data_IF_494928424013
#
_entry.id   IF_494928424013
#
_cell.length_a   1.000
_cell.length_b   1.000
_cell.length_c   1.000
_cell.angle_alpha   90.00
_cell.angle_beta   90.00
_cell.angle_gamma   90.00
#
_symmetry.space_group_name_H-M   'P 1'
#
loop_
_entity.id
_entity.type
_entity.pdbx_description
1 polymer ?
#
# COMPACT_ATOMS: atom_id res chain seq x y z
N UNK A 1 -36.31 30.38 58.49
CA UNK A 1 -35.29 29.74 59.95
C UNK A 1 -35.93 28.55 60.27
N UNK A 2 -34.92 27.81 60.27
CA UNK A 2 -33.64 27.70 60.80
C UNK A 2 -32.66 26.71 60.85
N UNK A 3 -31.59 26.72 59.89
CA UNK A 3 -30.47 26.15 60.33
C UNK A 3 -30.15 24.94 61.49
N UNK A 4 -29.36 24.08 61.40
CA UNK A 4 -28.51 23.84 62.16
C UNK A 4 -28.45 22.01 62.71
N UNK A 5 -27.54 21.82 63.00
CA UNK A 5 -26.88 20.66 63.68
C UNK A 5 -27.00 19.07 63.04
N UNK A 6 -25.81 18.20 63.12
CA UNK A 6 -24.93 17.60 63.31
C UNK A 6 -24.71 16.80 64.27
N UNK A 7 -23.34 15.91 64.00
CA UNK A 7 -23.17 14.59 64.64
C UNK A 7 -24.53 13.53 64.62
N UNK A 8 -23.25 12.33 64.01
CA UNK A 8 -22.42 11.51 64.28
C UNK A 8 -23.40 10.30 65.56
N UNK A 9 -22.91 9.14 64.82
CA UNK A 9 -22.75 7.49 65.52
C UNK A 9 -22.60 6.75 64.51
N UNK A 10 -21.37 5.86 65.07
CA UNK A 10 -21.16 4.72 64.28
C UNK A 10 -21.93 3.71 64.94
N UNK A 11 -22.58 2.29 64.55
CA UNK A 11 -22.12 1.00 64.84
C UNK A 11 -23.50 -0.06 64.33
N UNK A 12 -22.68 -1.02 63.21
CA UNK A 12 -23.22 -2.19 63.11
C UNK A 12 -24.73 -2.86 63.21
N UNK A 13 -24.78 -3.62 61.79
CA UNK A 13 -25.67 -4.74 61.87
C UNK A 13 -25.31 -5.88 61.21
N UNK A 14 -24.75 -6.70 62.27
CA UNK A 14 -25.10 -8.02 61.16
C UNK A 14 -26.17 -8.33 60.58
N UNK A 15 -26.68 -9.24 59.16
CA UNK A 15 -25.71 -10.48 59.12
C UNK A 15 -26.79 -10.74 57.51
N UNK A 16 -26.11 -11.76 57.05
CA UNK A 16 -27.24 -12.95 55.96
C UNK A 16 -27.35 -12.30 54.48
N UNK A 17 -26.46 -13.46 54.07
CA UNK A 17 -26.53 -14.36 52.51
C UNK A 17 -27.48 -13.90 51.75
N UNK A 18 -26.96 -13.84 50.54
CA UNK A 18 -27.34 -14.47 49.23
C UNK A 18 -25.85 -14.55 48.08
N UNK A 19 -25.91 -15.64 47.65
CA UNK A 19 -24.56 -16.66 46.93
C UNK A 19 -25.41 -16.03 45.57
N UNK A 20 -24.70 -15.40 44.71
CA UNK A 20 -25.10 -15.05 43.47
C UNK A 20 -23.62 -15.42 42.28
N UNK A 21 -23.69 -16.95 42.00
CA UNK A 21 -22.75 -17.22 40.83
C UNK A 21 -22.49 -15.96 39.90
N UNK A 22 -21.69 -15.52 40.54
CA UNK A 22 -20.27 -14.58 39.20
C UNK A 22 -19.51 -15.32 38.54
N UNK A 23 -20.00 -16.00 37.29
CA UNK A 23 -19.02 -16.52 36.33
C UNK A 23 -17.96 -15.03 35.74
N UNK A 24 -16.75 -15.06 35.79
CA UNK A 24 -16.13 -13.98 34.88
C UNK A 24 -15.65 -13.97 33.69
N UNK A 25 -16.66 -13.95 32.81
CA UNK A 25 -16.26 -13.91 31.52
C UNK A 25 -15.22 -13.12 31.03
N UNK A 26 -13.61 -13.67 31.29
CA UNK A 26 -12.35 -12.89 30.86
C UNK A 26 -12.95 -12.48 29.54
N UNK A 27 -13.19 -11.40 28.61
CA UNK A 27 -13.50 -10.90 27.42
C UNK A 27 -11.89 -10.52 27.38
N UNK A 28 -11.23 -11.33 26.80
CA UNK A 28 -9.86 -11.55 26.45
C UNK A 28 -9.77 -10.90 25.03
N UNK A 29 -9.62 -9.38 25.16
CA UNK A 29 -9.19 -8.48 23.38
C UNK A 29 -7.92 -8.61 23.28
N UNK A 30 -8.13 -9.25 21.75
CA UNK A 30 -7.17 -9.89 21.17
C UNK A 30 -6.59 -8.07 19.95
N UNK A 31 -5.47 -7.91 20.58
CA UNK A 31 -4.90 -6.79 19.98
C UNK A 31 -4.52 -7.60 18.64
N UNK A 32 -5.26 -7.47 17.42
CA UNK A 32 -4.53 -7.64 15.83
C UNK A 32 -3.65 -6.41 15.77
N UNK A 33 -2.68 -6.84 15.81
CA UNK A 33 -1.40 -5.83 15.24
C UNK A 33 -1.47 -6.16 13.71
N UNK A 34 -1.95 -5.25 13.10
CA UNK A 34 -2.06 -4.75 11.47
C UNK A 34 -0.46 -4.91 10.89
N UNK A 35 0.14 -5.45 10.55
CA UNK A 35 1.61 -5.54 9.75
C UNK A 35 0.92 -4.41 9.03
N UNK A 36 2.14 -3.19 8.86
CA UNK A 36 1.69 -2.39 7.11
C UNK A 36 2.01 -3.28 5.80
N UNK A 37 1.09 -3.48 5.41
CA UNK A 37 0.80 -3.51 3.52
C UNK A 37 2.22 -3.01 3.37
N UNK A 38 3.30 -3.71 2.72
CA UNK A 38 4.11 -3.01 1.50
C UNK A 38 4.15 -3.30 0.18
N UNK A 39 3.68 -1.97 -0.24
CA UNK A 39 3.38 -2.27 -1.93
C UNK A 39 4.79 -2.18 -2.80
N UNK A 40 4.74 -3.28 -3.27
CA UNK A 40 5.84 -3.42 -4.64
C UNK A 40 5.91 -1.97 -5.31
N UNK A 41 7.30 -1.36 -5.39
CA UNK A 41 6.77 0.04 -5.41
C UNK A 41 8.03 0.08 -6.68
N UNK A 42 7.77 0.70 -8.01
CA UNK A 42 8.39 0.91 -8.78
C UNK A 42 8.55 2.60 -9.19
N UNK A 43 9.82 2.60 -9.98
CA UNK A 43 10.56 4.10 -10.44
C UNK A 43 10.74 3.81 -11.87
N UNK A 44 11.06 4.81 -12.39
CA UNK A 44 10.58 5.50 -13.96
C UNK A 44 12.04 5.88 -14.83
N UNK A 45 12.30 5.38 -15.63
CA UNK A 45 13.05 5.89 -16.30
C UNK A 45 12.72 6.22 -17.53
N UNK A 46 13.23 8.06 -18.06
CA UNK A 46 12.43 8.62 -18.99
C UNK A 46 13.36 7.45 -20.19
N UNK A 47 12.57 7.97 -21.53
CA UNK A 47 12.68 7.06 -22.67
C UNK A 47 12.65 8.31 -24.40
N UNK A 48 12.26 9.24 -24.09
CA UNK A 48 11.97 10.33 -25.27
C UNK A 48 13.45 11.22 -24.88
N UNK A 49 13.77 11.53 -23.83
CA UNK A 49 14.57 12.71 -23.84
C UNK A 49 14.70 13.90 -24.23
N UNK A 50 13.06 14.43 -24.67
CA UNK A 50 13.16 15.96 -24.87
C UNK A 50 13.61 16.90 -24.20
N UNK A 51 13.86 16.85 -23.06
CA UNK A 51 14.42 17.57 -21.55
C UNK A 51 14.78 17.55 -20.67
N UNK A 52 16.17 17.33 -20.22
CA UNK A 52 16.84 16.92 -19.28
C UNK A 52 16.12 17.37 -17.80
N UNK A 53 15.44 18.39 -18.10
CA UNK A 53 14.70 18.97 -16.67
C UNK A 53 13.49 17.85 -16.21
N UNK A 54 12.62 17.72 -17.53
CA UNK A 54 11.79 16.74 -17.52
C UNK A 54 11.70 15.47 -17.19
N UNK A 55 12.88 15.17 -17.98
CA UNK A 55 13.05 13.52 -17.48
C UNK A 55 13.51 13.50 -16.49
N UNK A 56 14.37 14.32 -15.71
CA UNK A 56 14.93 14.54 -13.92
C UNK A 56 13.47 14.47 -13.29
N UNK A 57 12.57 15.54 -13.51
CA UNK A 57 11.13 15.70 -13.02
C UNK A 57 10.49 14.47 -13.08
N UNK A 58 9.65 13.99 -13.64
CA UNK A 58 9.20 12.40 -14.17
C UNK A 58 9.79 11.48 -13.40
N UNK A 59 11.13 10.88 -13.44
CA UNK A 59 11.74 9.94 -12.89
C UNK A 59 11.73 10.04 -10.69
N UNK A 60 11.74 11.35 -11.03
CA UNK A 60 11.45 11.48 -9.33
C UNK A 60 10.38 11.56 -8.68
N UNK A 61 9.22 12.04 -9.35
CA UNK A 61 7.61 11.95 -8.75
C UNK A 61 7.22 11.21 -9.43
N UNK A 62 7.31 10.54 -10.02
CA UNK A 62 6.15 8.90 -10.84
C UNK A 62 6.57 7.81 -9.93
N UNK A 63 5.42 7.02 -9.41
CA UNK A 63 5.49 6.03 -8.38
C UNK A 63 4.16 4.89 -9.29
N UNK A 64 4.56 3.65 -8.74
CA UNK A 64 3.45 3.09 -8.58
C UNK A 64 3.37 1.93 -8.15
N UNK A 65 2.15 1.94 -7.08
CA UNK A 65 2.04 0.69 -5.99
C UNK A 65 1.39 -0.48 -6.91
N UNK A 66 1.76 -1.48 -6.28
CA UNK A 66 1.74 -2.92 -7.09
C UNK A 66 0.85 -3.52 -6.07
N UNK A 67 -0.23 -3.63 -5.74
CA UNK A 67 -0.97 -4.76 -4.81
C UNK A 67 -1.97 -5.83 -5.59
N UNK A 68 -2.41 -6.47 -4.46
CA UNK A 68 -4.14 -7.79 -4.45
C UNK A 68 -4.79 -6.19 -5.15
N UNK A 69 -6.29 -7.17 -5.61
CA UNK A 69 -7.83 -6.57 -5.50
C UNK A 69 -7.99 -5.25 -4.57
N UNK A 70 -7.41 -5.98 -3.00
CA UNK A 70 -7.82 -5.15 -1.72
C UNK A 70 -7.09 -4.05 -1.37
N UNK A 71 -5.75 -3.63 -1.92
CA UNK A 71 -4.97 -3.31 -1.82
C UNK A 71 -3.71 -4.07 -1.14
N UNK A 72 -3.61 -5.26 -0.35
CA UNK A 72 -3.12 -5.74 -0.27
C UNK A 72 -1.93 -6.57 -1.03
N UNK A 73 -1.18 -7.75 -0.31
CA UNK A 73 -0.39 -8.53 -0.67
C UNK A 73 -0.33 -9.42 -0.91
N UNK A 74 -1.72 -10.63 -1.30
CA UNK A 74 -1.75 -11.86 -1.83
C UNK A 74 -0.94 -12.19 -2.98
N UNK A 75 0.05 -12.57 -2.78
CA UNK A 75 0.63 -13.43 -3.75
C UNK A 75 0.01 -14.51 -4.38
N UNK A 76 -1.37 -14.90 -4.27
CA UNK A 76 -2.15 -16.04 -5.09
C UNK A 76 -3.45 -14.93 -5.75
N UNK A 77 -3.12 -13.91 -5.63
CA UNK A 77 -4.30 -13.16 -6.06
C UNK A 77 -4.73 -13.64 -7.35
N UNK A 78 -5.72 -13.61 -7.97
CA UNK A 78 -6.11 -13.40 -9.61
C UNK A 78 -6.34 -12.35 -10.14
N UNK A 79 -6.03 -11.26 -9.58
CA UNK A 79 -6.52 -10.07 -10.00
C UNK A 79 -5.48 -9.06 -8.87
N UNK A 80 -4.71 -7.79 -10.15
CA UNK A 80 -3.64 -6.75 -9.70
C UNK A 80 -4.31 -5.52 -9.54
N UNK A 81 -3.84 -4.90 -8.83
CA UNK A 81 -4.29 -3.56 -9.10
C UNK A 81 -2.74 -2.46 -9.23
N UNK A 82 -2.93 -1.63 -10.12
CA UNK A 82 -1.86 -0.74 -10.26
C UNK A 82 -2.71 0.25 -9.53
N UNK A 83 -1.46 0.99 -9.02
CA UNK A 83 -2.09 2.41 -8.39
C UNK A 83 -0.78 3.80 -8.99
N UNK A 84 -1.38 4.34 -9.25
CA UNK A 84 -0.51 5.30 -10.24
C UNK A 84 -0.57 6.90 -9.36
N UNK A 85 0.94 6.88 -8.93
CA UNK A 85 0.69 8.43 -8.08
C UNK A 85 2.11 9.75 -8.76
N UNK A 86 1.92 10.60 -8.32
CA UNK A 86 2.63 11.85 -8.92
C UNK A 86 3.06 12.94 -7.74
N UNK A 87 4.25 12.19 -7.19
CA UNK A 87 4.52 12.68 -6.21
C UNK A 87 5.28 13.83 -5.49
N UNK A 88 5.93 14.47 -6.34
CA UNK A 88 6.94 15.70 -6.87
C UNK A 88 6.03 16.79 -6.72
N UNK A 89 6.63 18.09 -6.51
CA UNK A 89 6.50 19.68 -7.13
C UNK A 89 6.83 19.92 -8.19
N UNK A 90 7.45 19.56 -8.78
CA UNK A 90 7.46 19.81 -10.50
C UNK A 90 6.61 19.79 -11.16
N UNK A 91 5.46 20.83 -11.73
CA UNK A 91 4.53 20.90 -12.36
C UNK A 91 4.54 19.36 -13.28
N UNK A 92 3.62 18.60 -13.72
CA UNK A 92 3.27 17.41 -14.77
C UNK A 92 2.11 16.63 -14.77
N UNK A 93 1.71 15.90 -15.63
CA UNK A 93 0.82 15.07 -15.41
C UNK A 93 0.58 13.88 -16.25
N UNK A 94 0.72 13.35 -15.61
CA UNK A 94 0.40 11.68 -16.26
C UNK A 94 -1.03 11.72 -16.88
N UNK A 95 -1.17 11.00 -18.41
CA UNK A 95 -2.15 11.73 -18.91
C UNK A 95 -2.79 10.05 -19.98
N UNK A 96 -1.70 9.17 -20.11
CA UNK A 96 -1.53 7.96 -20.67
C UNK A 96 -0.91 7.28 -19.85
N UNK A 97 -1.16 6.25 -20.07
CA UNK A 97 -0.74 4.59 -19.07
C UNK A 97 -1.01 3.22 -20.24
N UNK A 98 0.31 3.05 -20.30
CA UNK A 98 0.23 1.38 -21.21
C UNK A 98 0.91 0.82 -19.99
N UNK A 99 0.19 -0.69 -20.65
CA UNK A 99 1.17 -2.38 -20.70
C UNK A 99 1.57 -2.63 -21.59
N UNK A 100 2.87 -3.15 -21.57
CA UNK A 100 3.13 -3.93 -22.52
C UNK A 100 2.99 -5.44 -21.81
N UNK A 101 2.20 -6.34 -22.06
CA UNK A 101 1.93 -7.38 -21.52
C UNK A 101 2.76 -8.53 -21.70
N UNK A 102 3.51 -9.28 -21.28
CA UNK A 102 4.08 -10.46 -21.14
C UNK A 102 2.84 -11.69 -21.49
N UNK A 103 2.51 -11.96 -20.10
CA UNK A 103 1.37 -13.50 -20.52
C UNK A 103 0.60 -13.24 -19.31
N UNK A 104 0.36 -12.22 -18.15
CA UNK A 104 -0.06 -12.36 -16.65
C UNK A 104 -1.26 -11.67 -16.87
N UNK A 105 -1.31 -10.21 -17.48
CA UNK A 105 -2.25 -9.62 -17.59
C UNK A 105 -3.22 -10.40 -18.77
N UNK A 106 -5.07 -10.28 -17.87
CA UNK A 106 -6.08 -10.33 -19.64
C UNK A 106 -6.91 -9.37 -19.80
N UNK A 107 -6.95 -8.57 -18.76
CA UNK A 107 -8.43 -7.86 -19.11
C UNK A 107 -8.53 -6.70 -17.75
N UNK A 108 -8.47 -5.06 -18.12
CA UNK A 108 -8.85 -4.44 -17.33
C UNK A 108 -9.97 -4.79 -17.03
N UNK A 109 -10.69 -4.51 -15.49
CA UNK A 109 -11.58 -5.32 -14.96
C UNK A 109 -12.34 -3.91 -14.31
N UNK A 110 -11.48 -2.85 -14.32
CA UNK A 110 -11.87 -1.45 -13.61
C UNK A 110 -10.94 -0.68 -13.39
N UNK A 111 -11.75 0.49 -13.49
CA UNK A 111 -10.54 1.87 -13.43
C UNK A 111 -10.92 2.57 -11.93
N UNK A 112 -10.13 2.91 -11.09
CA UNK A 112 -10.48 3.66 -10.15
C UNK A 112 -9.75 4.99 -10.42
N UNK A 113 -10.22 6.20 -9.53
CA UNK A 113 -10.06 7.33 -9.63
C UNK A 113 -10.11 8.07 -8.21
N UNK A 114 -9.53 9.34 -7.83
CA UNK A 114 -9.17 10.19 -6.67
C UNK A 114 -10.27 11.05 -7.23
N UNK A 115 -10.94 11.10 -7.70
CA UNK A 115 -12.30 12.14 -8.14
C UNK A 115 -11.90 13.26 -8.57
N UNK A 116 -13.00 14.77 -8.87
CA UNK A 116 -12.47 15.89 -9.39
C UNK A 116 -12.05 16.51 -10.36
N UNK A 117 -11.05 15.36 -10.67
CA UNK A 117 -9.46 16.20 -11.74
C UNK A 117 -9.47 15.10 -12.41
N UNK A 118 -9.52 13.86 -11.76
CA UNK A 118 -8.93 12.49 -12.45
C UNK A 118 -9.88 12.04 -13.40
N UNK A 119 -9.78 11.48 -14.58
CA UNK A 119 -10.86 10.65 -14.90
C UNK A 119 -10.62 10.36 -16.22
N UNK A 120 -10.27 8.56 -16.22
CA UNK A 120 -9.84 7.53 -17.26
C UNK A 120 -10.86 7.03 -17.63
N UNK A 121 -10.15 6.53 -19.38
CA UNK A 121 -11.44 4.92 -19.67
C UNK A 121 -9.97 4.31 -20.30
N UNK A 122 -10.21 3.16 -20.54
CA UNK A 122 -9.23 2.46 -21.26
C UNK A 122 -9.11 2.83 -22.69
N UNK A 123 -8.01 2.82 -23.42
CA UNK A 123 -7.65 2.93 -24.49
C UNK A 123 -8.26 2.78 -25.12
N UNK A 124 -8.37 2.61 -26.49
CA UNK A 124 -9.04 2.29 -27.77
C UNK A 124 -7.89 2.57 -29.15
N UNK A 125 -7.97 1.30 -30.00
CA UNK A 125 -6.95 2.05 -31.39
C UNK A 125 -5.81 1.32 -30.78
N UNK A 126 -4.54 2.57 -31.78
CA UNK A 126 -2.85 1.79 -31.33
C UNK A 126 -2.53 3.00 -30.65
N UNK A 127 -2.49 1.99 -30.02
CA UNK A 127 -1.84 2.30 -28.28
C UNK A 127 0.18 2.69 -28.19
N UNK A 128 0.35 3.56 -28.95
CA UNK A 128 1.80 3.89 -29.46
C UNK A 128 2.19 4.93 -27.94
N UNK A 129 3.09 4.18 -27.25
CA UNK A 129 3.74 5.26 -26.08
C UNK A 129 5.42 5.66 -27.21
N UNK A 130 5.10 7.06 -26.68
CA UNK A 130 5.88 8.25 -27.65
C UNK A 130 7.66 7.46 -27.12
N UNK A 131 8.41 8.12 -28.03
CA UNK A 131 9.53 7.31 -27.84
C UNK A 131 10.07 5.38 -27.86
N UNK A 132 8.68 4.86 -27.63
CA UNK A 132 9.01 3.05 -27.02
C UNK A 132 8.77 2.34 -28.69
N UNK A 133 9.22 3.04 -30.01
CA UNK A 133 9.72 2.11 -30.52
C UNK A 133 11.52 2.39 -31.44
N UNK A 134 11.72 3.27 -30.12
CA UNK A 134 13.82 3.46 -30.46
C UNK A 134 14.38 2.73 -29.02
N UNK A 135 13.47 1.86 -28.06
CA UNK A 135 13.94 1.16 -27.32
C UNK A 135 14.41 -0.32 -28.30
N UNK A 136 15.76 -0.35 -27.84
CA UNK A 136 16.55 -1.96 -27.84
C UNK A 136 15.42 -2.82 -27.79
N UNK A 137 14.39 -3.15 -26.95
CA UNK A 137 13.38 -4.00 -26.87
C UNK A 137 12.08 -2.64 -26.86
N UNK A 138 11.58 -2.89 -28.61
CA UNK A 138 10.65 -2.15 -28.73
C UNK A 138 9.31 -2.16 -27.67
N UNK A 139 8.68 -1.18 -27.17
CA UNK A 139 7.65 -0.85 -26.06
C UNK A 139 6.20 -1.60 -27.52
N UNK A 140 5.71 -2.28 -26.83
CA UNK A 140 4.78 -2.43 -27.54
C UNK A 140 3.15 -2.89 -26.61
N UNK A 141 2.84 -2.24 -26.40
CA UNK A 141 1.45 -2.01 -25.78
C UNK A 141 0.21 -2.70 -25.92
N UNK A 142 -0.03 -3.54 -25.01
CA UNK A 142 -1.40 -4.87 -25.57
C UNK A 142 -2.57 -4.02 -24.62
N UNK A 143 -2.40 -3.13 -23.53
CA UNK A 143 -3.34 -2.67 -22.80
C UNK A 143 -3.06 -1.29 -22.13
N UNK A 144 -3.84 -0.02 -22.30
CA UNK A 144 -3.87 1.16 -22.08
C UNK A 144 -4.86 1.99 -21.59
N UNK A 145 -4.50 3.41 -20.72
CA UNK A 145 -6.10 3.98 -20.37
C UNK A 145 -5.37 5.22 -20.51
N UNK A 146 -6.28 6.25 -20.52
CA UNK A 146 -6.30 7.78 -21.02
C UNK A 146 -6.96 8.39 -20.42
N UNK A 147 -6.62 9.42 -20.08
CA UNK A 147 -7.41 11.09 -20.24
C UNK A 147 -8.89 11.24 -20.41
N UNK A 148 -9.94 11.27 -20.21
CA UNK A 148 -11.41 11.40 -21.10
C UNK A 148 -11.33 13.02 -21.58
N UNK A 149 -10.47 13.71 -20.95
CA UNK A 149 -10.42 15.44 -21.65
C UNK A 149 -9.55 15.58 -22.42
N UNK A 150 -9.22 17.21 -21.82
CA UNK A 150 -8.16 17.96 -22.27
C UNK A 150 -6.80 17.66 -21.28
N UNK A 151 -6.11 17.25 -21.88
CA UNK A 151 -4.69 16.51 -21.79
C UNK A 151 -4.17 17.52 -20.93
N UNK A 152 -3.63 16.97 -19.73
CA UNK A 152 -3.15 17.77 -18.31
C UNK A 152 -3.94 18.28 -17.33
N UNK A 153 -5.47 18.46 -17.80
CA UNK A 153 -6.44 18.39 -16.46
C UNK A 153 -7.37 17.84 -16.09
N UNK A 154 -7.31 16.48 -16.76
CA UNK A 154 -7.81 15.50 -16.55
C UNK A 154 -7.34 14.17 -16.10
N UNK A 155 -5.89 14.38 -16.17
CA UNK A 155 -5.08 13.46 -15.67
C UNK A 155 -4.40 13.56 -14.03
N UNK A 156 -3.61 12.37 -14.01
CA UNK A 156 -2.97 11.96 -12.44
C UNK A 156 -2.16 13.51 -12.44
N UNK A 157 -2.32 14.75 -12.01
CA UNK A 157 -1.06 15.86 -11.64
C UNK A 157 -0.16 15.86 -10.39
N UNK A 158 0.87 16.41 -10.42
CA UNK A 158 1.39 16.35 -8.89
C UNK A 158 0.92 17.56 -8.25
N UNK A 159 0.06 17.06 -7.52
CA UNK A 159 -1.18 18.29 -6.69
C UNK A 159 -0.10 19.23 -6.01
N UNK A 160 -0.38 20.39 -6.00
CA UNK A 160 0.36 21.19 -5.27
C UNK A 160 -0.04 21.11 -3.31
N UNK A 161 1.66 21.45 -3.20
CA UNK A 161 1.29 20.32 -1.67
C UNK A 161 -0.20 19.65 -0.97
N UNK A 162 -1.07 18.83 -0.92
CA UNK A 162 -2.38 18.36 -0.33
C UNK A 162 -2.81 17.93 -1.37
N UNK A 163 -3.23 17.51 -2.31
CA UNK A 163 -3.62 17.00 -3.15
C UNK A 163 -3.15 15.82 -4.09
N UNK A 164 -3.18 14.79 -3.32
CA UNK A 164 -3.08 13.79 -3.59
C UNK A 164 -3.76 12.31 -4.56
N UNK A 165 -3.54 13.42 -6.06
CA UNK A 165 -4.36 12.67 -7.30
C UNK A 165 -3.38 11.17 -7.84
N UNK A 166 -4.45 10.59 -8.21
CA UNK A 166 -4.64 8.75 -8.04
C UNK A 166 -5.01 8.18 -8.91
N UNK A 167 -4.56 7.51 -9.96
CA UNK A 167 -5.31 6.58 -10.55
C UNK A 167 -4.75 5.15 -10.40
N UNK A 168 -6.09 3.88 -10.26
CA UNK A 168 -6.00 2.39 -9.78
C UNK A 168 -6.51 2.10 -11.25
N UNK A 169 -5.66 0.93 -11.73
CA UNK A 169 -6.32 -0.23 -12.70
C UNK A 169 -5.99 -0.99 -12.30
N UNK A 170 -7.67 -1.49 -12.39
CA UNK A 170 -7.59 -3.03 -11.61
C UNK A 170 -7.63 -4.36 -12.74
N UNK A 171 -6.58 -5.08 -12.52
CA UNK A 171 -6.83 -6.32 -13.60
C UNK A 171 -7.11 -7.51 -13.51
N UNK A 172 -7.98 -8.50 -14.40
CA UNK A 172 -7.73 -9.81 -13.94
C UNK A 172 -6.42 -10.36 -14.63
N UNK A 173 -6.05 -11.80 -14.38
CA UNK A 173 -5.12 -12.28 -14.64
C UNK A 173 -5.47 -13.63 -15.35
N UNK A 174 -4.80 -13.83 -16.15
CA UNK A 174 -4.80 -14.73 -16.81
C UNK A 174 -4.71 -16.28 -15.86
N UNK A 175 -5.27 -17.63 -16.70
CA UNK A 175 -6.01 -18.50 -16.17
C UNK A 175 -4.05 -19.16 -15.90
N UNK A 176 -4.71 -19.64 -14.05
CA UNK A 176 -3.31 -19.94 -13.33
C UNK A 176 -2.15 -18.57 -13.26
N UNK A 177 -2.34 -17.44 -13.45
CA UNK A 177 -1.70 -16.16 -12.94
C UNK A 177 -1.55 -15.78 -11.59
N UNK A 178 -1.01 -15.55 -11.01
CA UNK A 178 -1.43 -14.67 -9.86
C UNK A 178 -0.61 -13.66 -9.61
N UNK A 179 -0.90 -12.51 -8.46
CA UNK A 179 0.30 -11.23 -8.00
C UNK A 179 1.85 -11.67 -8.09
N UNK A 180 1.99 -12.96 -7.98
CA UNK A 180 3.28 -13.13 -7.51
C UNK A 180 4.08 -13.30 -9.32
N UNK A 181 3.05 -14.02 -10.27
CA UNK A 181 3.54 -14.20 -11.92
C UNK A 181 3.66 -12.56 -12.70
N UNK A 182 2.64 -11.15 -12.20
CA UNK A 182 3.01 -10.70 -12.27
C UNK A 182 4.52 -9.75 -11.94
N UNK A 183 4.82 -9.86 -10.73
CA UNK A 183 5.82 -9.77 -9.76
C UNK A 183 6.96 -10.07 -10.62
N UNK A 184 6.96 -11.46 -10.71
CA UNK A 184 7.77 -12.22 -11.71
C UNK A 184 8.10 -11.49 -12.97
N UNK A 185 7.40 -10.98 -13.89
CA UNK A 185 7.54 -10.41 -14.95
C UNK A 185 8.09 -9.47 -15.15
N UNK A 186 7.51 -8.59 -14.07
CA UNK A 186 8.16 -7.35 -14.46
C UNK A 186 9.82 -7.34 -14.05
N UNK A 187 10.02 -7.96 -13.24
CA UNK A 187 11.65 -8.21 -12.74
C UNK A 187 12.34 -9.15 -13.80
N UNK A 188 11.81 -9.70 -14.93
CA UNK A 188 12.27 -10.21 -15.97
C UNK A 188 12.15 -9.46 -17.06
N UNK A 189 11.40 -8.07 -16.95
CA UNK A 189 11.45 -7.03 -17.88
C UNK A 189 9.96 -7.82 -19.06
N UNK A 190 9.55 -8.46 -18.92
CA UNK A 190 8.75 -9.51 -19.85
C UNK A 190 7.36 -8.72 -19.78
N UNK A 191 7.02 -7.86 -18.23
CA UNK A 191 5.79 -7.08 -18.10
C UNK A 191 6.32 -5.60 -18.02
N UNK A 192 6.13 -4.27 -18.65
CA UNK A 192 6.61 -3.62 -18.82
C UNK A 192 5.38 -2.39 -18.39
N UNK A 193 5.52 -0.81 -17.53
CA UNK A 193 4.50 -0.26 -17.64
C UNK A 193 5.39 1.34 -18.47
N UNK A 194 4.27 1.89 -19.56
CA UNK A 194 4.98 3.20 -19.97
C UNK A 194 3.99 3.89 -19.24
N UNK A 195 4.25 5.45 -19.42
CA UNK A 195 3.13 6.25 -19.39
C UNK A 195 4.00 7.51 -20.26
N UNK A 196 2.96 8.73 -20.28
CA UNK A 196 3.10 9.72 -21.15
C UNK A 196 2.87 10.34 -20.25
N UNK A 197 3.59 11.74 -19.85
CA UNK A 197 3.49 13.07 -19.09
C UNK A 197 3.75 14.21 -19.64
N UNK A 198 2.84 15.10 -19.31
CA UNK A 198 2.56 16.31 -20.51
C UNK A 198 2.84 17.07 -19.24
N UNK A 199 2.57 18.56 -19.83
CA UNK A 199 1.81 19.35 -18.73
C UNK A 199 3.34 19.86 -17.87
N UNK A 200 4.40 19.86 -18.28
CA UNK A 200 5.79 19.93 -17.11
C UNK A 200 5.82 21.50 -18.06
N UNK A 201 6.41 22.25 -16.25
CA UNK A 201 6.10 23.55 -16.23
C UNK A 201 7.28 24.14 -17.06
N UNK A 202 8.50 24.02 -17.84
CA UNK A 202 8.56 24.28 -19.07
C UNK A 202 8.04 24.27 -20.29
N UNK A 203 6.98 23.20 -20.37
CA UNK A 203 5.98 22.81 -21.17
C UNK A 203 6.24 21.67 -21.74
N UNK A 204 5.57 21.08 -22.75
CA UNK A 204 6.17 20.18 -23.18
C UNK A 204 5.90 18.58 -22.77
N UNK A 205 6.21 17.66 -23.38
CA UNK A 205 5.81 16.07 -22.75
C UNK A 205 7.24 15.36 -22.54
N UNK A 206 6.90 13.84 -21.82
CA UNK A 206 8.05 12.98 -22.09
C UNK A 206 7.36 11.94 -21.86
N UNK A 207 7.94 10.53 -22.15
CA UNK A 207 7.72 9.41 -22.07
C UNK A 207 8.55 8.39 -21.28
N UNK A 208 7.98 7.30 -20.22
CA UNK A 208 8.96 6.91 -19.21
C UNK A 208 8.48 5.34 -19.29
N UNK A 209 9.02 4.86 -18.71
CA UNK A 209 9.00 3.59 -18.86
C UNK A 209 9.42 2.90 -17.62
N UNK A 210 8.71 1.77 -16.74
CA UNK A 210 9.51 1.27 -15.12
C UNK A 210 11.17 0.77 -15.47
N UNK A 211 11.46 1.23 -14.47
CA UNK A 211 13.09 0.55 -13.96
C UNK A 211 12.82 -0.47 -14.10
N UNK A 212 13.51 -1.27 -14.57
CA UNK A 212 13.83 -2.79 -13.75
C UNK A 212 13.82 -2.30 -12.56
N UNK A 213 13.60 -3.24 -11.53
CA UNK A 213 13.96 -3.13 -10.43
C UNK A 213 15.82 -3.46 -10.29
N UNK A 214 16.58 -3.44 -9.60
CA UNK A 214 17.92 -3.50 -9.39
C UNK A 214 17.49 -5.11 -8.53
N UNK A 215 17.96 -6.22 -9.59
CA UNK A 215 17.92 -7.79 -8.76
C UNK A 215 18.08 -7.37 -6.99
N UNK A 216 17.48 -7.65 -6.50
CA UNK A 216 18.12 -7.85 -5.16
C UNK A 216 19.15 -8.30 -4.86
N UNK A 217 20.05 -7.97 -4.81
CA UNK A 217 21.53 -8.25 -3.65
C UNK A 217 20.61 -8.77 -2.49
N UNK A 218 20.76 -9.86 -2.03
CA UNK A 218 20.50 -10.63 -1.12
C UNK A 218 20.44 -9.84 -0.12
N UNK A 219 19.43 -8.77 0.58
CA UNK A 219 19.57 -8.07 1.74
C UNK A 219 18.78 -9.03 2.39
N UNK A 220 19.97 -9.62 3.47
CA UNK A 220 18.98 -10.49 4.92
C UNK A 220 18.40 -9.17 5.27
N UNK A 221 17.02 -8.87 4.91
CA UNK A 221 16.36 -8.28 6.54
C UNK A 221 16.39 -9.59 7.61
N UNK A 222 17.08 -8.91 8.55
CA UNK A 222 17.40 -9.46 9.55
C UNK A 222 15.78 -9.41 10.30
N UNK A 223 15.17 -11.14 10.26
CA UNK A 223 14.18 -10.88 10.40
C UNK A 223 14.26 -10.68 11.83
N UNK A 224 13.85 -9.12 12.56
CA UNK A 224 13.57 -8.90 13.68
C UNK A 224 12.60 -9.66 14.25
N UNK A 225 13.29 -10.34 15.98
CA UNK A 225 12.45 -11.08 16.47
C UNK A 225 11.34 -10.22 16.94
N UNK A 226 9.79 -11.43 16.44
CA UNK A 226 8.89 -11.58 16.65
C UNK A 226 8.51 -11.28 17.60
N UNK A 227 7.32 -10.45 18.17
CA UNK A 227 6.88 -9.98 19.88
C UNK A 227 6.75 -11.48 20.43
N UNK A 228 6.81 -12.33 19.80
CA UNK A 228 6.25 -13.67 20.20
C UNK A 228 7.30 -14.08 21.35
N UNK A 229 8.98 -13.96 20.80
CA UNK A 229 10.12 -14.17 21.59
C UNK A 229 10.24 -13.40 23.27
N UNK A 230 9.20 -12.42 22.87
CA UNK A 230 9.85 -11.08 24.00
C UNK A 230 8.51 -11.72 24.96
N UNK A 231 7.54 -12.22 24.68
CA UNK A 231 6.34 -12.41 25.52
C UNK A 231 6.52 -13.79 26.08
N UNK A 232 7.14 -14.37 25.33
CA UNK A 232 7.48 -16.04 25.77
C UNK A 232 8.78 -15.62 27.05
N UNK A 233 9.15 -14.81 27.03
CA UNK A 233 10.77 -14.28 28.08
C UNK A 233 10.20 -13.60 29.11
N UNK A 234 9.19 -12.94 29.34
CA UNK A 234 8.42 -12.45 30.04
C UNK A 234 7.38 -12.99 30.56
N UNK A 235 6.66 -13.66 30.01
CA UNK A 235 5.93 -14.87 30.84
C UNK A 235 6.33 -16.22 32.07
N UNK A 236 7.87 -16.31 30.98
CA UNK A 236 8.51 -17.22 32.02
C UNK A 236 9.33 -16.49 33.53
N UNK A 237 9.26 -15.12 33.56
CA UNK A 237 10.07 -14.64 34.38
C UNK A 237 8.40 -14.54 35.46
N UNK A 238 7.41 -14.03 35.17
CA UNK A 238 6.44 -14.20 35.96
C UNK A 238 5.84 -15.28 36.67
N UNK A 239 5.94 -16.45 35.88
CA UNK A 239 5.74 -17.99 36.76
C UNK A 239 7.07 -18.27 37.58
N UNK A 240 8.02 -18.07 37.49
CA UNK A 240 9.34 -17.92 38.17
C UNK A 240 9.16 -17.38 39.92
N UNK A 241 8.78 -15.99 39.37
CA UNK A 241 8.62 -15.20 40.18
C UNK A 241 7.18 -15.98 41.36
N UNK A 242 5.74 -15.68 40.64
CA UNK A 242 5.02 -16.37 41.58
C UNK A 242 5.25 -17.95 42.60
N UNK A 243 5.83 -19.05 41.57
CA UNK A 243 6.36 -19.37 42.34
C UNK A 243 7.02 -19.93 43.56
N UNK A 244 8.46 -18.74 43.27
CA UNK A 244 9.61 -18.16 44.73
C UNK A 244 8.50 -18.27 45.94
N UNK A 245 7.44 -17.35 45.39
CA UNK A 245 6.37 -16.70 46.68
C UNK A 245 5.72 -17.97 47.30
N UNK A 246 5.26 -18.30 46.80
CA UNK A 246 4.71 -19.93 47.38
C UNK A 246 5.55 -20.91 48.00
N UNK A 247 6.91 -20.66 47.76
CA UNK A 247 8.12 -21.42 48.74
C UNK A 247 8.31 -20.89 49.44
N UNK A 248 8.02 -19.82 49.98
CA UNK A 248 8.40 -18.65 51.30
C UNK A 248 7.73 -18.81 52.16
N UNK A 249 5.88 -18.68 51.47
CA UNK A 249 5.01 -19.30 52.50
C UNK A 249 4.47 -20.03 53.35
N UNK A 250 5.29 -21.33 52.40
CA UNK A 250 5.17 -22.80 53.07
C UNK A 250 6.07 -22.94 54.06
N UNK A 251 7.29 -22.66 54.23
CA UNK A 251 8.28 -21.98 55.50
C UNK A 251 8.04 -21.63 56.52
N UNK A 252 6.80 -20.79 56.85
CA UNK A 252 6.61 -20.10 58.00
C UNK A 252 4.88 -20.55 58.72
N UNK A 253 4.92 -21.82 58.20
CA UNK A 253 3.74 -22.88 58.92
C UNK A 253 4.85 -24.07 59.86
#
# INVERSE_FOLDING_TARGET
MSKTTSQSSRISKRSSSAIACLSPIAAGAILLLAAPAQAFQLGFNNITGNSATNALAGSNQLKIDITDASGGESLTSSQVLFKFSNMGTAASSITQIYFDNGTSLKSINSIFDSGSTVDFSKATGNLNLPGGNSLTSKFVSDFGVKANGAVSQMGVNNGTAGQNEWLSVLFDLGANKTLKSVMDEIQAGNLRIGMHVQAFSNGGSEAFVNALPPIPKTEIKKKVPEPGTIAALSTMAIVAALKRRQQTNSRKA
#
